data_IF_603405831715
#
_entry.id   IF_603405831715
#
_cell.length_a   1.000
_cell.length_b   1.000
_cell.length_c   1.000
_cell.angle_alpha   90.00
_cell.angle_beta   90.00
_cell.angle_gamma   90.00
#
_symmetry.space_group_name_H-M   'P 1'
#
loop_
_entity.id
_entity.type
_entity.pdbx_description
1 polymer ?
#
# COMPACT_ATOMS: atom_id res chain seq x y z
N UNK A 1 24.84 67.88 -42.27
CA UNK A 1 26.15 66.62 -42.22
C UNK A 1 26.68 67.11 -40.97
N UNK A 2 26.32 66.20 -39.66
CA UNK A 2 26.94 66.41 -38.64
C UNK A 2 26.79 64.89 -38.20
N UNK A 3 26.17 63.44 -38.59
CA UNK A 3 26.88 62.72 -38.01
C UNK A 3 26.20 62.11 -36.56
N UNK A 4 24.99 61.44 -36.15
CA UNK A 4 24.47 60.70 -34.82
C UNK A 4 25.41 59.65 -34.81
N UNK A 5 25.94 59.13 -33.62
CA UNK A 5 26.98 58.34 -33.57
C UNK A 5 26.35 57.78 -31.71
N UNK A 6 25.64 56.58 -32.27
CA UNK A 6 25.28 55.74 -31.03
C UNK A 6 26.12 54.88 -30.22
N UNK A 7 26.08 55.53 -28.48
CA UNK A 7 26.73 55.26 -27.89
C UNK A 7 26.85 53.17 -27.59
N UNK A 8 27.95 52.50 -28.21
CA UNK A 8 28.03 51.01 -27.58
C UNK A 8 27.48 50.40 -26.35
N UNK A 9 27.13 49.52 -25.67
CA UNK A 9 26.84 49.21 -24.56
C UNK A 9 27.89 48.60 -23.83
N UNK A 10 28.27 48.60 -22.48
CA UNK A 10 29.89 48.44 -22.01
C UNK A 10 29.52 47.05 -22.12
N UNK A 11 30.76 46.74 -22.19
CA UNK A 11 31.60 44.66 -21.63
C UNK A 11 30.84 44.05 -20.67
N UNK A 12 30.51 43.31 -20.51
CA UNK A 12 30.32 42.15 -19.27
C UNK A 12 31.63 41.65 -18.42
N UNK A 13 31.59 41.78 -17.60
CA UNK A 13 32.95 41.40 -16.19
C UNK A 13 32.55 40.37 -16.84
N UNK A 14 34.00 39.12 -16.99
CA UNK A 14 34.27 37.77 -16.85
C UNK A 14 33.72 37.50 -15.60
N UNK A 15 32.95 36.13 -16.03
CA UNK A 15 32.61 35.50 -14.59
C UNK A 15 33.88 34.10 -13.81
N UNK A 16 33.98 34.52 -12.68
CA UNK A 16 35.08 33.87 -11.60
C UNK A 16 35.11 32.82 -12.05
N UNK A 17 36.30 32.04 -12.27
CA UNK A 17 36.29 30.06 -12.52
C UNK A 17 36.15 29.88 -11.39
N UNK A 18 35.63 28.20 -10.99
CA UNK A 18 34.68 27.49 -10.06
C UNK A 18 36.35 26.87 -9.57
N UNK A 19 36.05 26.92 -7.81
CA UNK A 19 37.34 26.21 -7.60
C UNK A 19 37.44 24.85 -7.58
N UNK A 20 38.93 24.51 -7.31
CA UNK A 20 38.82 23.22 -7.93
C UNK A 20 38.47 21.90 -6.67
N UNK A 21 37.67 21.29 -7.09
CA UNK A 21 37.48 19.76 -6.24
C UNK A 21 38.20 18.85 -5.49
N UNK A 22 38.72 18.84 -3.85
CA UNK A 22 39.01 18.53 -3.14
C UNK A 22 38.60 17.50 -2.48
N UNK A 23 38.64 15.82 -2.88
CA UNK A 23 38.18 14.46 -2.48
C UNK A 23 38.29 14.40 -1.11
N UNK A 24 37.36 13.89 -0.14
CA UNK A 24 37.76 13.54 1.21
C UNK A 24 38.17 12.82 1.33
N UNK A 25 39.24 12.28 1.47
CA UNK A 25 39.68 10.67 2.34
C UNK A 25 38.57 9.96 3.28
N UNK A 26 38.40 9.02 3.23
CA UNK A 26 37.57 8.50 4.45
C UNK A 26 38.91 7.69 5.19
N UNK A 27 38.73 8.18 6.71
CA UNK A 27 39.59 7.36 7.87
C UNK A 27 38.64 6.22 8.82
N UNK A 28 38.31 5.10 8.45
CA UNK A 28 37.44 4.11 8.98
C UNK A 28 38.24 4.09 10.52
N UNK A 29 37.56 4.06 11.64
CA UNK A 29 37.90 3.75 13.18
C UNK A 29 37.58 2.32 13.58
N UNK A 30 38.29 1.40 13.85
CA UNK A 30 37.91 -0.06 14.01
C UNK A 30 37.41 0.10 15.86
N UNK A 31 36.39 -1.01 15.98
CA UNK A 31 35.43 -0.86 17.24
C UNK A 31 36.53 -1.02 18.62
N UNK A 32 36.05 -0.49 18.85
CA UNK A 32 36.62 -0.72 20.91
C UNK A 32 35.41 -1.68 21.43
N UNK A 33 36.56 -2.80 21.77
CA UNK A 33 35.68 -3.83 22.89
C UNK A 33 35.15 -3.49 24.33
N UNK A 34 34.07 -3.74 24.82
CA UNK A 34 33.90 -3.72 25.91
C UNK A 34 33.69 -4.56 27.02
N UNK A 35 34.58 -4.52 27.96
CA UNK A 35 33.88 -5.57 29.56
C UNK A 35 33.16 -4.98 30.03
N UNK A 36 32.72 -5.67 31.24
CA UNK A 36 31.68 -5.69 31.59
C UNK A 36 31.29 -4.92 33.29
N UNK A 37 30.46 -4.86 33.36
CA UNK A 37 30.00 -5.11 34.95
C UNK A 37 29.94 -3.21 35.76
N UNK A 38 28.24 -3.23 35.63
CA UNK A 38 27.96 -2.97 37.09
C UNK A 38 26.64 -1.66 37.09
N UNK A 39 25.47 -2.49 37.51
CA UNK A 39 24.50 -1.82 38.02
C UNK A 39 23.46 -2.47 38.54
N UNK A 40 23.31 -3.04 39.65
CA UNK A 40 22.26 -3.92 40.50
C UNK A 40 21.59 -2.58 41.50
N UNK A 41 20.45 -2.93 41.60
CA UNK A 41 19.66 -2.48 42.38
C UNK A 41 18.45 -1.23 42.50
N UNK A 42 17.40 -1.08 41.66
CA UNK A 42 15.81 -1.01 41.99
C UNK A 42 14.81 -0.94 41.91
N UNK A 43 13.92 -2.03 42.83
CA UNK A 43 12.49 -1.55 42.48
C UNK A 43 12.18 -2.71 42.28
N UNK A 44 11.34 -3.53 42.97
CA UNK A 44 10.07 -4.53 43.26
C UNK A 44 9.23 -3.75 42.88
N UNK A 45 8.26 -3.93 41.84
CA UNK A 45 7.11 -4.17 41.68
C UNK A 45 6.14 -5.09 41.43
N UNK A 46 5.59 -6.01 42.16
CA UNK A 46 4.88 -7.47 41.42
C UNK A 46 3.53 -7.00 41.09
N UNK A 47 2.95 -7.40 39.82
CA UNK A 47 1.88 -7.62 39.21
C UNK A 47 1.66 -8.92 38.02
N UNK A 48 1.31 -9.71 38.10
CA UNK A 48 0.59 -11.19 38.20
C UNK A 48 0.76 -11.65 36.85
N UNK A 49 1.69 -12.42 36.43
CA UNK A 49 1.59 -13.87 35.80
C UNK A 49 -0.19 -13.94 35.43
N UNK A 50 0.59 -13.84 34.01
CA UNK A 50 -0.58 -14.82 33.57
C UNK A 50 -0.70 -15.09 31.77
N UNK A 51 0.53 -15.43 31.30
CA UNK A 51 0.75 -15.88 30.21
C UNK A 51 1.38 -17.10 30.10
N UNK A 52 1.09 -18.31 29.94
CA UNK A 52 1.61 -19.49 29.77
C UNK A 52 2.50 -19.56 29.02
N UNK A 53 3.41 -20.29 29.27
CA UNK A 53 4.37 -20.81 28.41
C UNK A 53 4.01 -21.97 27.80
N UNK A 54 3.61 -21.66 26.31
CA UNK A 54 3.35 -22.96 25.24
C UNK A 54 3.63 -22.37 23.92
N UNK A 55 4.66 -22.18 24.26
CA UNK A 55 5.52 -21.82 22.86
C UNK A 55 6.32 -22.92 22.37
N UNK A 56 5.24 -23.09 21.07
CA UNK A 56 5.46 -24.27 20.37
C UNK A 56 6.30 -23.24 19.66
N UNK A 57 7.78 -24.03 19.07
CA UNK A 57 8.42 -23.37 18.58
C UNK A 57 8.37 -22.96 16.74
N UNK A 58 9.19 -23.10 15.80
CA UNK A 58 9.03 -22.62 14.46
C UNK A 58 8.34 -24.04 13.56
N UNK A 59 8.45 -24.88 13.87
CA UNK A 59 8.03 -26.08 13.34
C UNK A 59 6.67 -26.17 13.24
N UNK A 60 5.83 -25.15 13.87
CA UNK A 60 4.48 -25.37 13.69
C UNK A 60 3.59 -24.15 12.59
N UNK A 61 4.75 -23.48 12.57
CA UNK A 61 4.71 -22.28 11.60
C UNK A 61 4.57 -22.73 9.78
N UNK A 62 4.94 -23.79 9.18
CA UNK A 62 4.98 -24.27 8.49
C UNK A 62 4.30 -25.93 8.06
N UNK A 63 3.63 -26.18 8.67
CA UNK A 63 2.99 -27.58 8.61
C UNK A 63 1.94 -27.20 7.59
N UNK A 64 2.41 -27.99 6.43
CA UNK A 64 2.07 -27.45 5.03
C UNK A 64 0.62 -27.85 4.93
N UNK A 65 -0.43 -26.82 4.34
CA UNK A 65 -1.82 -26.91 3.80
C UNK A 65 -1.94 -27.38 2.26
N UNK A 66 -2.39 -28.06 1.93
CA UNK A 66 -2.75 -28.44 0.52
C UNK A 66 -2.57 -27.43 0.32
N UNK A 67 -2.69 -27.09 -1.16
CA UNK A 67 -3.12 -26.01 -2.22
C UNK A 67 -4.55 -25.84 -2.34
N UNK A 68 -5.58 -27.03 -2.14
CA UNK A 68 -6.95 -26.62 -2.12
C UNK A 68 -7.65 -26.25 -0.92
N UNK A 69 -6.85 -25.60 0.15
CA UNK A 69 -7.46 -24.70 0.91
C UNK A 69 -7.74 -23.60 0.52
N UNK A 70 -7.15 -22.96 -0.54
CA UNK A 70 -7.42 -21.34 -1.05
C UNK A 70 -8.18 -21.44 -2.17
N UNK A 71 -8.88 -20.47 -1.93
CA UNK A 71 -10.26 -19.95 -3.20
C UNK A 71 -9.49 -18.60 -3.92
N UNK A 72 -9.14 -19.17 -5.25
CA UNK A 72 -8.94 -18.22 -5.83
C UNK A 72 -9.88 -17.06 -6.48
N UNK A 73 -9.97 -16.15 -6.73
CA UNK A 73 -10.59 -14.89 -7.05
C UNK A 73 -10.76 -14.45 -8.55
N UNK A 74 -12.01 -14.61 -8.66
CA UNK A 74 -12.88 -14.32 -10.42
C UNK A 74 -13.30 -12.93 -10.26
N UNK A 75 -13.32 -12.67 -11.54
CA UNK A 75 -14.03 -11.62 -12.12
C UNK A 75 -15.22 -11.04 -11.87
N UNK A 76 -16.05 -12.40 -11.82
CA UNK A 76 -17.49 -12.50 -10.49
C UNK A 76 -17.17 -11.99 -9.43
N UNK A 77 -16.50 -12.73 -8.46
CA UNK A 77 -16.15 -12.63 -7.10
C UNK A 77 -16.08 -10.85 -7.02
N UNK A 78 -15.54 -9.78 -8.10
CA UNK A 78 -14.91 -8.66 -8.21
C UNK A 78 -15.99 -8.13 -8.31
N UNK A 79 -16.80 -8.50 -9.41
CA UNK A 79 -18.04 -7.99 -9.95
C UNK A 79 -19.70 -7.54 -8.24
N UNK A 80 -19.37 -8.58 -7.59
CA UNK A 80 -20.02 -8.50 -6.34
C UNK A 80 -19.31 -7.40 -5.76
N UNK A 81 -18.31 -6.85 -5.33
CA UNK A 81 -17.95 -5.84 -4.32
C UNK A 81 -17.71 -4.49 -5.28
N UNK A 82 -18.36 -4.66 -6.09
CA UNK A 82 -18.36 -3.18 -6.87
C UNK A 82 -19.98 -2.84 -7.80
N UNK A 83 -20.13 -1.79 -7.33
CA UNK A 83 -21.34 -1.38 -7.94
C UNK A 83 -21.56 -0.21 -9.25
N UNK A 84 -22.10 -0.41 -9.83
CA UNK A 84 -21.99 1.07 -11.04
C UNK A 84 -22.94 2.34 -10.09
N UNK A 85 -22.23 3.45 -10.04
CA UNK A 85 -23.07 4.72 -9.89
C UNK A 85 -24.87 4.03 -9.86
N UNK A 86 -25.71 4.51 -9.08
CA UNK A 86 -27.19 4.89 -9.28
C UNK A 86 -27.72 6.42 -9.50
N UNK A 87 -29.34 6.33 -9.84
CA UNK A 87 -29.89 7.87 -10.04
C UNK A 87 -29.50 8.26 -9.32
N UNK A 88 -29.83 7.72 -7.62
CA UNK A 88 -29.84 8.35 -6.35
C UNK A 88 -28.64 8.87 -5.43
N UNK A 89 -27.30 8.31 -6.15
CA UNK A 89 -25.93 8.10 -5.39
C UNK A 89 -25.64 9.40 -5.50
N UNK A 90 -24.98 10.06 -4.89
CA UNK A 90 -24.48 11.16 -3.81
C UNK A 90 -23.22 10.91 -3.98
N UNK A 91 -21.80 11.79 -3.70
CA UNK A 91 -20.62 11.25 -3.33
C UNK A 91 -19.94 10.62 -2.25
N UNK A 92 -21.15 10.70 -1.61
CA UNK A 92 -21.01 10.04 0.22
C UNK A 92 -21.60 8.16 -0.21
N UNK A 93 -22.52 8.00 -0.88
CA UNK A 93 -23.08 7.06 -0.87
C UNK A 93 -22.48 5.86 -2.17
N UNK A 94 -21.29 7.12 -2.15
CA UNK A 94 -20.05 6.36 -3.46
C UNK A 94 -18.91 5.75 -2.85
N UNK A 95 -18.57 5.99 -1.43
CA UNK A 95 -17.94 6.19 -0.20
C UNK A 95 -16.76 7.26 -0.29
N UNK A 96 -16.59 7.72 1.21
CA UNK A 96 -15.24 8.54 1.11
C UNK A 96 -14.26 8.34 1.39
N UNK A 97 -12.86 7.91 1.06
CA UNK A 97 -11.52 7.68 0.92
C UNK A 97 -10.59 9.03 1.42
N UNK A 98 -10.57 8.53 3.34
CA UNK A 98 -9.39 9.41 3.78
C UNK A 98 -7.70 9.01 3.51
N UNK A 99 -6.88 9.47 2.90
CA UNK A 99 -5.70 9.63 2.41
C UNK A 99 -4.85 10.03 3.58
N UNK A 100 -3.91 9.35 4.13
CA UNK A 100 -3.15 9.75 5.25
C UNK A 100 -1.60 9.11 4.65
N UNK A 101 -1.27 9.19 3.23
CA UNK A 101 -0.35 8.77 2.67
C UNK A 101 0.88 9.94 2.43
N UNK A 102 1.63 9.55 1.99
CA UNK A 102 3.46 10.87 1.54
C UNK A 102 3.91 11.16 2.88
N UNK A 103 5.07 11.91 2.32
CA UNK A 103 5.28 12.88 3.53
C UNK A 103 6.45 13.89 3.03
N UNK A 104 7.20 14.95 3.13
CA UNK A 104 7.72 15.43 3.00
C UNK A 104 8.61 14.83 1.69
N UNK A 105 9.84 14.23 2.31
CA UNK A 105 10.35 13.32 1.31
C UNK A 105 9.75 12.37 0.70
N UNK A 106 8.81 11.61 0.52
CA UNK A 106 7.85 10.61 -0.60
C UNK A 106 6.75 11.92 -0.87
N UNK A 107 6.66 12.63 -1.43
CA UNK A 107 5.35 12.91 -1.86
C UNK A 107 4.37 12.45 -3.09
N UNK A 108 5.27 11.49 -3.93
CA UNK A 108 5.11 10.47 -4.27
C UNK A 108 3.79 9.50 -4.36
N UNK A 109 4.33 9.06 -3.22
CA UNK A 109 3.40 8.02 -2.72
C UNK A 109 1.90 8.83 -2.38
N UNK A 110 1.48 9.99 -1.77
CA UNK A 110 0.32 10.54 -1.84
C UNK A 110 -0.23 10.57 -3.27
N UNK A 111 0.70 11.02 -4.15
CA UNK A 111 0.04 11.05 -5.38
C UNK A 111 -0.42 9.84 -6.39
N UNK A 112 -0.20 8.98 -6.18
CA UNK A 112 -0.01 7.31 -6.53
C UNK A 112 -1.41 6.95 -5.77
N UNK A 113 -1.41 6.94 -4.49
CA UNK A 113 -2.59 6.71 -4.12
C UNK A 113 -4.18 7.49 -4.19
N UNK A 114 -3.80 8.87 -4.04
CA UNK A 114 -4.98 9.62 -4.17
C UNK A 114 -5.41 9.11 -6.10
N UNK A 115 -4.18 9.27 -7.14
CA UNK A 115 -5.01 9.25 -8.39
C UNK A 115 -5.62 7.59 -8.82
N UNK A 116 -4.74 6.71 -7.60
CA UNK A 116 -5.75 5.34 -7.70
C UNK A 116 -6.67 5.31 -6.95
N UNK A 117 -7.34 5.85 -6.22
CA UNK A 117 -8.36 6.29 -5.31
C UNK A 117 -9.25 6.97 -6.41
N UNK A 118 -9.15 8.04 -7.12
CA UNK A 118 -10.02 8.79 -7.68
C UNK A 118 -10.45 7.83 -8.82
N UNK A 119 -9.28 6.95 -9.97
CA UNK A 119 -9.48 6.31 -10.93
C UNK A 119 -10.69 4.91 -10.44
N UNK A 120 -10.10 4.40 -9.40
CA UNK A 120 -11.04 3.35 -8.20
C UNK A 120 -12.66 3.63 -7.97
N UNK A 121 -12.67 4.86 -8.18
CA UNK A 121 -14.50 5.09 -8.40
C UNK A 121 -15.06 5.86 -7.08
N UNK A 122 -13.60 6.50 -6.60
CA UNK A 122 -14.54 6.94 -5.18
C UNK A 122 -15.08 8.35 -5.14
N UNK A 123 -16.36 8.11 -4.19
CA UNK A 123 -17.51 8.75 -4.32
C UNK A 123 -16.54 10.56 -3.96
N UNK A 124 -15.79 10.51 -2.84
CA UNK A 124 -15.08 11.30 -2.62
C UNK A 124 -13.36 10.96 -2.72
N UNK A 125 -12.50 11.44 -2.49
CA UNK A 125 -11.31 11.62 -2.22
C UNK A 125 -10.75 12.86 -1.26
N UNK A 126 -9.87 12.73 0.06
CA UNK A 126 -9.89 13.56 1.04
C UNK A 126 -8.54 12.96 0.96
N UNK A 127 -7.44 14.28 1.18
CA UNK A 127 -5.83 13.84 1.83
C UNK A 127 -5.84 14.52 2.73
N UNK A 128 -4.80 14.21 4.10
CA UNK A 128 -4.47 14.77 5.23
C UNK A 128 -2.62 14.29 5.08
N UNK A 129 -2.00 15.64 4.86
CA UNK A 129 -0.82 14.91 5.11
C UNK A 129 0.16 16.24 4.48
N UNK A 130 1.53 16.46 4.98
CA UNK A 130 2.52 17.53 4.60
C UNK A 130 1.76 18.74 3.59
N UNK A 131 2.39 19.77 3.42
CA UNK A 131 1.52 21.00 2.80
C UNK A 131 2.47 20.27 1.40
N UNK A 132 3.54 20.10 1.20
CA UNK A 132 4.36 19.25 -0.06
C UNK A 132 3.73 17.90 -0.62
N UNK A 133 2.88 17.64 -0.11
CA UNK A 133 2.13 16.19 -0.49
C UNK A 133 0.72 16.73 -0.83
N UNK A 134 0.52 17.66 -0.24
CA UNK A 134 -0.90 18.23 -0.75
C UNK A 134 -0.79 18.96 -1.88
N UNK A 135 0.23 19.92 -2.04
CA UNK A 135 0.51 20.74 -3.50
C UNK A 135 0.68 19.66 -4.88
N UNK A 136 1.68 18.94 -4.46
CA UNK A 136 1.70 17.65 -5.24
C UNK A 136 0.71 16.93 -5.92
N UNK A 137 -0.52 16.51 -4.84
CA UNK A 137 -1.74 15.66 -5.09
C UNK A 137 -2.42 16.72 -5.66
N UNK A 138 -2.40 17.74 -5.36
CA UNK A 138 -3.71 18.85 -6.17
C UNK A 138 -2.96 19.08 -7.37
N UNK A 139 -1.90 19.41 -7.78
CA UNK A 139 -1.73 19.46 -8.94
C UNK A 139 -2.02 18.39 -9.98
N UNK A 140 -1.93 17.05 -9.35
CA UNK A 140 -2.59 15.85 -10.69
C UNK A 140 -3.54 15.43 -10.54
N UNK A 141 -4.29 15.89 -9.22
CA UNK A 141 -5.82 15.69 -9.02
C UNK A 141 -6.31 16.76 -8.37
N UNK A 142 -7.13 17.39 -9.21
CA UNK A 142 -7.96 18.73 -8.48
C UNK A 142 -8.79 18.78 -7.99
N UNK A 143 -9.55 17.10 -7.78
CA UNK A 143 -10.54 16.69 -7.25
C UNK A 143 -10.39 16.31 -5.66
N UNK A 144 -9.35 16.57 -5.47
CA UNK A 144 -9.26 15.34 -3.80
C UNK A 144 -9.39 17.04 -3.24
N UNK A 145 -10.16 16.63 -1.80
CA UNK A 145 -10.06 17.43 -0.93
C UNK A 145 -8.90 17.56 -0.01
N UNK A 146 -8.29 18.70 0.26
CA UNK A 146 -7.20 18.65 1.52
C UNK A 146 -7.88 18.74 2.58
N UNK A 147 -7.20 18.58 3.35
CA UNK A 147 -7.46 18.70 4.81
C UNK A 147 -8.73 16.89 5.83
N UNK A 148 -8.67 17.13 6.92
CA UNK A 148 -9.61 16.24 7.26
C UNK A 148 -10.93 16.23 7.53
N UNK A 149 -11.90 15.42 7.40
CA UNK A 149 -13.36 15.52 7.46
C UNK A 149 -14.12 14.00 7.70
N UNK A 150 -15.02 13.79 7.50
CA UNK A 150 -15.91 12.60 7.07
C UNK A 150 -15.30 11.72 6.33
N UNK A 151 -14.91 10.81 6.62
CA UNK A 151 -13.94 9.44 5.74
C UNK A 151 -15.96 8.22 5.84
N UNK A 152 -14.92 7.05 4.81
CA UNK A 152 -15.38 5.56 5.28
C UNK A 152 -14.58 4.59 5.10
N UNK A 153 -13.32 4.99 4.65
CA UNK A 153 -12.46 4.32 4.73
C UNK A 153 -11.19 5.51 4.99
N UNK A 154 -10.25 4.72 5.84
CA UNK A 154 -8.88 5.47 5.81
C UNK A 154 -7.86 4.79 5.32
N UNK A 155 -7.20 5.41 4.35
CA UNK A 155 -5.30 4.62 3.94
C UNK A 155 -4.39 5.43 4.66
N UNK A 156 -3.80 4.84 5.67
CA UNK A 156 -2.17 5.14 6.05
C UNK A 156 -1.20 4.37 5.69
N UNK A 157 0.04 5.03 5.81
CA UNK A 157 1.44 4.46 5.75
C UNK A 157 2.49 4.76 4.43
N UNK A 158 1.82 4.47 3.56
CA UNK A 158 2.43 4.49 2.37
C UNK A 158 3.81 6.00 2.30
N UNK A 159 4.66 6.10 2.25
CA UNK A 159 5.49 7.17 1.95
C UNK A 159 5.84 7.66 3.64
N UNK A 160 5.54 6.94 4.26
CA UNK A 160 5.93 7.29 5.78
C UNK A 160 7.02 6.88 6.07
N UNK A 161 7.95 7.47 6.64
CA UNK A 161 9.26 7.01 7.15
C UNK A 161 9.51 6.31 8.08
N UNK A 162 10.63 5.64 8.57
CA UNK A 162 10.63 4.93 10.03
C UNK A 162 10.77 6.14 10.91
N UNK A 163 9.95 6.37 11.76
CA UNK A 163 10.10 6.98 13.09
C UNK A 163 8.69 7.37 13.75
N UNK A 164 8.79 8.63 14.49
CA UNK A 164 7.84 9.10 15.28
C UNK A 164 6.71 9.98 14.19
N UNK A 165 5.68 9.47 13.28
CA UNK A 165 5.16 10.38 12.70
C UNK A 165 3.38 11.04 13.67
N UNK A 166 3.72 11.72 14.71
CA UNK A 166 3.44 11.57 16.01
C UNK A 166 1.86 12.14 15.34
N UNK A 167 1.02 12.73 14.19
CA UNK A 167 0.03 13.45 13.56
C UNK A 167 -0.60 12.07 13.40
N UNK A 168 0.65 11.68 12.40
CA UNK A 168 -0.39 10.51 11.81
C UNK A 168 -0.76 9.48 12.45
N UNK A 169 0.07 9.17 13.82
CA UNK A 169 -0.56 8.02 14.79
C UNK A 169 -1.55 8.41 15.58
N UNK A 170 -1.73 9.54 15.87
CA UNK A 170 -2.85 10.04 16.40
C UNK A 170 -3.99 10.23 15.99
N UNK A 171 -3.79 10.87 14.30
CA UNK A 171 -5.01 10.07 13.26
C UNK A 171 -5.36 8.75 13.18
N UNK A 172 -4.60 7.39 13.35
CA UNK A 172 -4.93 6.04 13.02
C UNK A 172 -5.31 5.98 14.76
N UNK A 173 -4.77 6.08 15.44
CA UNK A 173 -5.62 5.90 17.08
C UNK A 173 -7.05 6.60 17.54
N UNK A 174 -7.16 7.32 16.53
CA UNK A 174 -8.61 8.20 16.69
C UNK A 174 -9.37 7.31 15.32
N UNK A 175 -8.85 7.06 14.28
CA UNK A 175 -9.82 6.49 13.71
C UNK A 175 -9.99 4.59 13.49
N UNK A 176 -9.40 3.96 14.69
CA UNK A 176 -9.88 3.01 15.00
C UNK A 176 -11.18 3.38 16.19
N UNK A 177 -10.98 3.72 17.13
CA UNK A 177 -12.52 4.36 18.03
C UNK A 177 -13.67 4.52 16.82
N UNK A 178 -13.63 4.97 15.42
CA UNK A 178 -14.79 5.15 14.88
C UNK A 178 -15.28 3.92 13.94
N UNK A 179 -14.76 2.48 14.44
CA UNK A 179 -15.16 1.69 13.41
C UNK A 179 -15.36 1.55 12.09
N UNK A 180 -14.38 2.54 11.72
CA UNK A 180 -14.44 2.49 10.04
C UNK A 180 -13.04 1.90 9.51
N UNK A 181 -13.15 0.98 8.77
CA UNK A 181 -12.44 0.29 7.61
C UNK A 181 -10.94 0.53 7.59
N UNK A 182 -9.51 0.87 8.31
CA UNK A 182 -8.13 0.89 7.71
C UNK A 182 -7.47 0.16 7.24
N UNK A 183 -6.58 0.61 6.16
CA UNK A 183 -5.65 0.30 5.06
C UNK A 183 -4.64 0.86 5.97
N UNK A 184 -3.76 -0.63 6.64
CA UNK A 184 -1.96 0.21 6.36
C UNK A 184 -1.06 -0.59 5.70
N UNK A 185 -0.22 0.44 5.17
CA UNK A 185 0.37 -0.06 4.48
C UNK A 185 1.92 0.18 4.72
N UNK A 186 2.95 -0.27 4.17
CA UNK A 186 4.22 0.33 4.49
C UNK A 186 4.77 1.22 5.66
N UNK A 187 5.49 1.84 5.90
CA UNK A 187 5.65 2.50 6.75
C UNK A 187 4.69 2.53 8.12
N UNK A 188 3.45 2.49 7.47
CA UNK A 188 2.03 2.71 8.93
C UNK A 188 2.11 1.37 9.75
N UNK A 189 2.43 0.16 8.81
CA UNK A 189 2.79 -0.96 9.48
C UNK A 189 3.54 -1.29 11.20
N UNK A 190 4.49 -0.29 11.31
CA UNK A 190 4.90 0.31 12.60
C UNK A 190 3.84 0.74 13.53
N UNK A 191 2.34 1.13 13.16
CA UNK A 191 1.59 1.48 14.38
C UNK A 191 0.41 0.28 14.52
N UNK A 192 1.34 -0.51 13.84
CA UNK A 192 -0.06 -1.87 13.56
C UNK A 192 0.06 -2.69 15.18
N UNK A 193 -1.13 -2.82 16.19
CA UNK A 193 -0.56 -3.72 17.43
C UNK A 193 -2.17 -4.77 17.19
N UNK A 194 -1.88 -5.80 17.72
CA UNK A 194 -2.73 -7.13 17.81
C UNK A 194 -3.75 -6.83 18.33
N UNK A 195 -5.44 -7.38 17.68
CA UNK A 195 -6.41 -7.12 18.48
C UNK A 195 -7.78 -5.92 17.71
N UNK A 196 -7.13 -5.90 15.90
CA UNK A 196 -8.00 -4.72 15.64
C UNK A 196 -8.72 -5.41 14.47
N UNK A 197 -9.89 -5.68 14.82
CA UNK A 197 -10.67 -6.36 13.92
C UNK A 197 -10.67 -6.04 12.78
N UNK A 198 -10.85 -4.13 12.70
CA UNK A 198 -11.14 -3.82 11.36
C UNK A 198 -9.90 -3.27 10.62
N UNK A 199 -8.77 -3.66 10.99
CA UNK A 199 -7.71 -3.14 10.44
C UNK A 199 -7.33 -4.14 8.95
N UNK A 200 -7.07 -3.62 7.66
CA UNK A 200 -6.44 -4.61 7.04
C UNK A 200 -5.04 -3.93 6.22
N UNK A 201 -4.14 -5.01 6.71
CA UNK A 201 -2.62 -4.76 6.41
C UNK A 201 -2.41 -4.92 4.85
N UNK A 202 -1.29 -4.44 4.52
CA UNK A 202 -0.65 -5.04 2.97
C UNK A 202 0.50 -4.83 2.90
N UNK A 203 1.21 -5.86 4.09
CA UNK A 203 2.54 -6.36 4.27
C UNK A 203 3.51 -6.87 3.04
N UNK A 204 4.51 -6.86 2.49
CA UNK A 204 5.20 -7.82 1.76
C UNK A 204 5.98 -8.84 2.58
N UNK A 205 6.87 -9.19 2.16
CA UNK A 205 7.06 -10.57 2.99
C UNK A 205 8.05 -9.86 3.79
N UNK A 206 9.22 -9.30 3.97
CA UNK A 206 10.28 -8.36 5.02
C UNK A 206 9.64 -7.31 5.37
N UNK A 207 8.34 -6.98 5.13
CA UNK A 207 7.60 -5.82 5.89
C UNK A 207 6.90 -6.93 6.91
N UNK A 208 6.11 -7.84 6.32
CA UNK A 208 5.46 -8.83 7.23
C UNK A 208 7.12 -9.60 8.86
N UNK A 209 8.27 -9.77 7.95
CA UNK A 209 8.86 -10.22 9.07
C UNK A 209 9.19 -9.46 10.11
N UNK A 210 9.00 -7.92 10.01
CA UNK A 210 10.04 -6.89 10.41
C UNK A 210 8.64 -6.80 11.55
N UNK A 211 7.23 -6.69 11.26
CA UNK A 211 6.40 -6.30 11.77
C UNK A 211 6.06 -7.26 13.20
N UNK A 212 5.82 -8.99 12.77
CA UNK A 212 5.88 -10.35 13.49
C UNK A 212 7.29 -9.75 14.49
N UNK A 213 8.15 -9.68 14.08
CA UNK A 213 9.51 -9.37 15.26
C UNK A 213 8.99 -8.43 16.35
N UNK A 214 9.52 -7.42 15.30
CA UNK A 214 9.09 -5.77 16.32
C UNK A 214 8.07 -6.16 17.66
N UNK A 215 6.67 -6.95 17.37
CA UNK A 215 5.75 -7.32 18.15
C UNK A 215 6.06 -8.58 18.66
N UNK A 216 7.33 -8.91 19.05
CA UNK A 216 7.99 -10.28 19.61
C UNK A 216 7.08 -11.38 19.43
N UNK A 217 6.15 -11.85 17.88
CA UNK A 217 5.15 -12.76 17.83
C UNK A 217 5.53 -14.00 17.01
N UNK A 218 7.03 -13.71 16.50
CA UNK A 218 7.46 -14.62 15.52
C UNK A 218 8.74 -13.95 15.08
N UNK A 219 9.63 -14.62 14.76
CA UNK A 219 10.80 -14.42 14.20
C UNK A 219 11.37 -14.87 12.97
N UNK A 220 11.00 -14.84 11.99
CA UNK A 220 10.96 -14.90 10.58
C UNK A 220 11.83 -13.89 9.81
N UNK A 221 12.67 -14.81 8.60
CA UNK A 221 13.02 -13.75 7.87
C UNK A 221 12.17 -13.51 6.45
N UNK A 222 12.68 -12.86 5.47
CA UNK A 222 11.61 -13.14 4.01
C UNK A 222 11.25 -14.06 3.41
N UNK A 223 13.13 -14.57 3.57
CA UNK A 223 12.90 -15.47 2.27
C UNK A 223 12.19 -16.81 3.11
N UNK A 224 11.89 -17.09 4.40
CA UNK A 224 11.17 -17.95 4.85
C UNK A 224 9.47 -17.65 4.93
N UNK A 225 9.13 -16.45 5.01
CA UNK A 225 7.32 -16.09 4.75
C UNK A 225 7.56 -15.93 3.14
N UNK A 226 8.76 -15.72 2.18
CA UNK A 226 7.80 -16.13 0.86
C UNK A 226 7.55 -17.05 0.33
N UNK A 227 8.73 -18.41 0.86
CA UNK A 227 8.80 -19.89 0.84
C UNK A 227 7.37 -20.29 0.55
N UNK A 228 6.56 -19.61 2.26
CA UNK A 228 5.05 -20.22 2.84
C UNK A 228 4.33 -19.46 2.50
N UNK A 229 4.33 -18.37 1.98
CA UNK A 229 3.47 -16.97 1.84
C UNK A 229 1.99 -17.51 2.38
N UNK A 230 1.14 -18.44 1.98
CA UNK A 230 0.01 -18.77 2.01
C UNK A 230 -0.16 -18.71 3.80
N UNK A 231 0.21 -19.84 4.42
CA UNK A 231 0.26 -20.28 6.09
C UNK A 231 0.96 -18.94 6.25
N UNK A 232 2.10 -18.24 5.99
CA UNK A 232 2.61 -17.20 7.02
C UNK A 232 1.73 -15.81 7.13
N UNK A 233 0.68 -15.71 5.94
CA UNK A 233 -0.21 -14.51 5.78
C UNK A 233 -1.62 -15.49 6.68
N UNK A 234 -2.09 -16.38 7.22
CA UNK A 234 -2.94 -16.97 8.05
C UNK A 234 -2.44 -16.90 9.23
N UNK A 235 -1.54 -17.33 9.41
CA UNK A 235 -0.58 -17.11 10.85
C UNK A 235 -0.57 -15.48 11.38
N UNK A 236 -0.04 -14.79 10.73
CA UNK A 236 0.15 -13.75 10.76
C UNK A 236 -1.54 -12.84 11.04
N UNK A 237 -2.26 -13.49 10.41
CA UNK A 237 -3.92 -12.59 10.67
C UNK A 237 -4.35 -13.60 12.06
N UNK A 238 -4.44 -14.57 12.45
CA UNK A 238 -4.63 -15.19 13.55
C UNK A 238 -3.94 -14.15 14.74
N UNK A 239 -2.26 -14.16 14.84
CA UNK A 239 -1.89 -13.42 15.74
C UNK A 239 -1.68 -12.07 15.55
N UNK A 240 -2.32 -11.18 15.01
CA UNK A 240 -3.09 -10.14 14.80
C UNK A 240 -4.18 -9.89 15.07
N UNK A 241 -5.07 -10.54 14.78
CA UNK A 241 -6.75 -10.52 15.10
C UNK A 241 -6.71 -9.34 14.04
N UNK A 242 -6.35 -9.66 12.35
CA UNK A 242 -6.97 -8.56 11.61
C UNK A 242 -6.80 -9.17 9.97
N UNK A 243 -7.39 -8.75 9.28
CA UNK A 243 -7.34 -8.95 7.52
C UNK A 243 -5.95 -8.77 7.26
N UNK A 244 -5.17 -9.65 6.51
CA UNK A 244 -3.96 -9.92 6.17
C UNK A 244 -4.10 -9.39 4.90
N UNK A 245 -3.63 -8.90 3.78
CA UNK A 245 -3.27 -8.85 2.70
C UNK A 245 -1.67 -9.02 2.51
N UNK A 246 -0.99 -10.26 2.16
CA UNK A 246 0.34 -10.27 2.00
C UNK A 246 0.31 -10.31 0.74
N UNK A 247 1.18 -8.60 -0.37
CA UNK A 247 1.63 -9.29 -1.38
C UNK A 247 2.84 -10.17 -1.83
N UNK A 248 2.65 -10.59 -3.16
CA UNK A 248 3.54 -11.16 -4.08
C UNK A 248 2.87 -11.17 -5.24
N UNK A 249 3.67 -12.62 -6.02
CA UNK A 249 3.11 -12.52 -7.53
C UNK A 249 2.05 -13.41 -7.09
N UNK A 250 2.29 -14.19 -6.25
CA UNK A 250 1.09 -14.88 -5.59
C UNK A 250 0.50 -13.74 -4.38
N UNK A 251 -0.64 -13.17 -4.22
CA UNK A 251 -1.25 -12.58 -2.85
C UNK A 251 -2.19 -13.29 -2.56
N UNK A 252 -1.63 -13.61 -1.13
CA UNK A 252 -2.67 -13.87 -0.24
C UNK A 252 -3.48 -13.06 0.90
N UNK A 253 -5.03 -13.60 0.84
CA UNK A 253 -5.66 -12.62 1.77
C UNK A 253 -6.28 -13.72 2.67
N UNK A 254 -6.01 -13.62 3.99
CA UNK A 254 -6.72 -14.10 5.29
C UNK A 254 -7.76 -12.74 5.71
N UNK A 255 -8.89 -13.22 6.31
CA UNK A 255 -9.88 -12.48 7.16
C UNK A 255 -10.61 -13.99 8.13
N UNK A 256 -10.50 -13.62 8.99
CA UNK A 256 -10.70 -14.91 10.01
C UNK A 256 -11.00 -16.17 9.46
N UNK A 257 -11.74 -17.15 8.81
CA UNK A 257 -11.57 -18.58 8.38
C UNK A 257 -11.55 -18.24 6.69
N UNK A 258 -11.55 -17.37 6.02
CA UNK A 258 -11.62 -16.73 4.63
C UNK A 258 -9.76 -16.88 3.88
N UNK A 259 -9.68 -17.96 3.54
CA UNK A 259 -8.63 -17.72 2.68
C UNK A 259 -8.34 -17.79 1.53
N UNK A 260 -8.36 -16.93 0.76
CA UNK A 260 -8.27 -16.20 -1.14
C UNK A 260 -7.19 -16.05 -1.65
N UNK A 261 -7.07 -16.55 -2.54
CA UNK A 261 -6.08 -15.82 -3.56
C UNK A 261 -6.27 -15.04 -4.78
N UNK A 262 -4.85 -14.41 -5.02
CA UNK A 262 -4.77 -13.60 -6.04
C UNK A 262 -3.76 -14.01 -6.79
N UNK A 263 -3.50 -14.58 -7.89
CA UNK A 263 -2.65 -14.54 -9.07
C UNK A 263 -2.73 -13.27 -9.75
N UNK A 264 -1.50 -12.59 -9.64
CA UNK A 264 -0.70 -11.84 -10.94
C UNK A 264 -0.49 -12.27 -12.14
N UNK A 265 -0.81 -11.75 -12.99
CA UNK A 265 -0.58 -12.34 -14.35
C UNK A 265 0.68 -11.99 -15.11
N UNK A 266 1.29 -11.13 -14.51
CA UNK A 266 2.80 -11.29 -15.38
C UNK A 266 3.53 -10.55 -14.31
N UNK A 267 4.69 -10.12 -14.15
CA UNK A 267 6.03 -9.29 -13.12
C UNK A 267 5.90 -8.09 -13.19
N UNK A 268 5.50 -7.77 -14.36
CA UNK A 268 5.60 -6.12 -14.37
C UNK A 268 4.82 -5.34 -13.67
N UNK A 269 4.48 -6.09 -12.60
CA UNK A 269 3.87 -5.18 -11.52
C UNK A 269 5.02 -5.14 -10.05
N UNK A 270 6.42 -5.87 -10.26
CA UNK A 270 7.53 -5.94 -9.47
C UNK A 270 8.45 -4.18 -9.92
N UNK A 271 7.19 -3.37 -9.82
CA UNK A 271 8.44 -1.71 -10.24
C UNK A 271 7.73 -0.75 -8.37
N UNK A 272 8.35 0.51 -8.02
CA UNK A 272 8.01 0.75 -7.00
C UNK A 272 6.68 1.57 -7.07
N UNK A 273 5.71 2.03 -5.91
CA UNK A 273 4.85 2.54 -6.40
C UNK A 273 3.43 2.10 -6.49
N UNK A 274 3.82 0.77 -6.83
CA UNK A 274 2.23 -0.56 -6.84
C UNK A 274 1.64 -0.53 -5.96
N UNK A 275 2.38 -0.63 -4.42
CA UNK A 275 1.81 -0.88 -3.41
C UNK A 275 0.74 0.21 -3.06
N UNK A 276 1.26 1.63 -2.95
CA UNK A 276 0.73 3.09 -3.47
C UNK A 276 -0.63 3.11 -3.95
N UNK A 277 -0.53 2.32 -4.93
CA UNK A 277 -1.80 2.19 -5.88
C UNK A 277 -2.84 1.24 -5.54
N UNK A 278 -2.06 -0.14 -5.09
CA UNK A 278 -3.04 -1.03 -4.43
C UNK A 278 -4.27 -0.83 -3.08
N UNK A 279 -2.76 0.26 -2.40
CA UNK A 279 -3.80 0.65 -0.71
C UNK A 279 -4.88 1.56 -1.37
N UNK A 280 -4.65 2.23 -2.23
CA UNK A 280 -5.77 3.72 -2.93
C UNK A 280 -6.58 2.58 -3.20
N UNK A 281 -7.06 2.02 -4.09
CA UNK A 281 -7.52 0.94 -4.61
C UNK A 281 -8.54 0.19 -3.79
N UNK A 282 -7.96 -0.63 -2.50
CA UNK A 282 -8.20 -1.42 -1.43
C UNK A 282 -9.14 -0.25 -0.66
N UNK A 283 -8.78 1.23 -0.25
CA UNK A 283 -9.52 2.25 0.60
C UNK A 283 -10.84 2.58 -0.30
N UNK A 284 -10.61 2.74 -1.67
CA UNK A 284 -11.96 3.04 -2.09
C UNK A 284 -12.96 1.84 -2.07
N UNK A 285 -12.61 0.47 -2.36
CA UNK A 285 -13.47 -0.42 -1.92
C UNK A 285 -14.17 -0.76 -0.99
N UNK A 286 -13.36 -0.53 0.00
CA UNK A 286 -14.29 -0.24 1.76
C UNK A 286 -14.62 0.63 1.64
N UNK A 287 -14.43 1.71 1.29
CA UNK A 287 -15.19 2.74 1.59
C UNK A 287 -16.52 2.86 0.89
N UNK A 288 -16.40 2.28 -0.52
CA UNK A 288 -17.84 2.24 -1.18
C UNK A 288 -18.39 1.18 -0.40
N UNK A 289 -18.49 -0.68 0.19
CA UNK A 289 -19.01 -1.18 0.71
C UNK A 289 -19.67 -0.80 2.27
N UNK A 290 -18.35 0.07 2.75
CA UNK A 290 -19.41 1.10 4.33
C UNK A 290 -20.37 1.73 3.96
N UNK A 291 -20.16 2.61 3.27
CA UNK A 291 -21.17 3.68 2.87
C UNK A 291 -21.97 3.15 2.32
N UNK A 292 -22.81 1.34 2.09
CA UNK A 292 -24.01 0.85 1.78
C UNK A 292 -23.92 0.50 3.04
N UNK A 293 -23.39 0.17 4.39
CA UNK A 293 -24.04 -0.88 5.50
C UNK A 293 -23.35 -1.62 5.28
N UNK A 294 -22.51 -2.42 4.17
CA UNK A 294 -21.83 -3.70 4.26
C UNK A 294 -20.20 -3.57 4.58
N UNK A 295 -20.39 -3.94 6.21
CA UNK A 295 -18.83 -3.82 7.17
C UNK A 295 -18.72 -5.09 7.61
N UNK A 296 -19.07 -5.88 6.94
CA UNK A 296 -18.62 -7.40 7.44
C UNK A 296 -17.42 -8.17 6.60
N UNK A 297 -16.43 -8.32 7.44
CA UNK A 297 -15.14 -9.01 6.48
C UNK A 297 -14.90 -8.31 5.31
N UNK A 298 -13.58 -8.14 5.57
CA UNK A 298 -12.61 -7.19 4.50
C UNK A 298 -12.22 -7.89 3.50
N UNK A 299 -11.72 -9.40 3.63
CA UNK A 299 -11.18 -10.32 2.82
C UNK A 299 -11.19 -10.26 1.49
N UNK A 300 -12.58 -10.36 0.96
CA UNK A 300 -13.19 -10.22 -0.24
C UNK A 300 -13.17 -8.68 -1.23
N UNK A 301 -12.91 -7.57 -0.37
CA UNK A 301 -12.63 -6.10 -0.60
C UNK A 301 -10.87 -6.20 -0.85
N UNK A 302 -9.96 -6.80 0.05
CA UNK A 302 -8.37 -6.95 -0.02
C UNK A 302 -8.40 -7.82 -1.20
N UNK A 303 -9.36 -9.03 -1.52
CA UNK A 303 -9.15 -9.91 -2.51
C UNK A 303 -9.09 -9.28 -3.93
N UNK A 304 -10.16 -8.53 -4.06
CA UNK A 304 -11.07 -7.57 -4.95
C UNK A 304 -10.21 -6.41 -5.63
N UNK A 305 -10.29 -5.60 -4.37
CA UNK A 305 -8.27 -4.87 -5.10
C UNK A 305 -7.37 -5.28 -5.25
N UNK A 306 -6.73 -6.59 -4.66
CA UNK A 306 -5.63 -6.93 -4.94
C UNK A 306 -5.61 -7.50 -6.92
N UNK A 307 -7.03 -7.86 -6.68
CA UNK A 307 -7.53 -8.53 -8.55
C UNK A 307 -7.57 -7.41 -9.60
N UNK A 308 -7.71 -6.15 -9.09
CA UNK A 308 -8.25 -4.96 -9.96
C UNK A 308 -6.78 -4.51 -10.18
N UNK A 309 -5.88 -4.61 -9.39
CA UNK A 309 -4.63 -3.86 -9.31
C UNK A 309 -3.95 -4.84 -10.21
N UNK A 310 -4.31 -6.14 -9.98
CA UNK A 310 -3.33 -7.43 -11.16
C UNK A 310 -3.36 -7.46 -12.42
N UNK A 311 -5.43 -6.96 -12.35
CA UNK A 311 -5.47 -6.71 -13.97
C UNK A 311 -5.15 -5.27 -14.51
N UNK A 312 -5.13 -4.42 -14.00
CA UNK A 312 -4.26 -3.19 -14.41
C UNK A 312 -3.42 -3.32 -14.89
N UNK A 313 -2.61 -3.27 -14.10
CA UNK A 313 -1.11 -3.70 -14.70
C UNK A 313 -1.03 -4.60 -15.22
N UNK A 314 -1.24 -5.80 -15.87
CA UNK A 314 -1.42 -6.47 -17.17
C UNK A 314 -1.93 -5.50 -18.20
N UNK A 315 -3.00 -4.85 -17.64
CA UNK A 315 -3.61 -3.82 -19.02
C UNK A 315 -2.85 -2.95 -19.47
N UNK A 316 -1.99 -2.05 -18.91
CA UNK A 316 -1.36 -1.23 -18.72
C UNK A 316 -0.11 -1.79 -19.45
N UNK A 317 0.38 -3.14 -19.15
CA UNK A 317 1.76 -3.84 -19.43
C UNK A 317 1.72 -3.92 -21.21
N UNK A 318 0.28 -5.00 -21.69
CA UNK A 318 0.03 -4.96 -22.96
C UNK A 318 -0.29 -3.96 -23.77
N UNK A 319 -0.64 -2.85 -23.14
CA UNK A 319 -0.95 -1.54 -23.99
C UNK A 319 0.81 -0.60 -24.23
N UNK A 320 1.22 -1.02 -23.36
CA UNK A 320 2.98 -0.60 -23.32
C UNK A 320 3.49 -1.28 -24.04
N UNK A 321 2.96 -2.18 -24.36
CA UNK A 321 3.73 -2.98 -25.29
C UNK A 321 3.14 -2.93 -27.29
N UNK A 322 2.21 -2.23 -27.24
CA UNK A 322 1.34 -1.37 -27.87
C UNK A 322 0.60 -2.06 -28.79
N UNK A 323 -0.15 -3.59 -27.74
CA UNK A 323 -0.72 -4.50 -28.06
C UNK A 323 -2.51 -4.02 -28.19
N UNK A 324 -3.42 -4.12 -28.83
CA UNK A 324 -4.99 -3.96 -28.40
C UNK A 324 -5.42 -5.38 -27.68
N UNK A 325 -6.05 -4.83 -26.58
CA UNK A 325 -6.85 -5.92 -25.65
C UNK A 325 -8.04 -5.80 -26.01
N UNK A 326 -8.83 -6.58 -25.93
CA UNK A 326 -10.66 -6.65 -25.95
C UNK A 326 -10.87 -6.52 -24.59
N UNK A 327 -12.00 -5.38 -24.17
CA UNK A 327 -12.64 -5.65 -22.65
C UNK A 327 -13.07 -6.77 -21.69
N UNK A 328 -13.33 -8.05 -23.14
CA UNK A 328 -13.69 -8.58 -22.35
C UNK A 328 -12.67 -10.07 -21.64
N UNK A 329 -11.38 -9.49 -22.54
CA UNK A 329 -9.92 -10.31 -22.12
C UNK A 329 -9.35 -9.85 -20.41
N UNK A 330 -9.96 -8.88 -19.83
CA UNK A 330 -9.89 -8.85 -18.81
C UNK A 330 -10.53 -10.02 -17.66
N UNK A 331 -11.63 -10.48 -18.46
CA UNK A 331 -12.47 -11.59 -17.44
C UNK A 331 -11.38 -13.01 -17.72
N UNK A 332 -10.67 -12.76 -18.77
CA UNK A 332 -9.57 -14.88 -18.78
C UNK A 332 -8.66 -14.95 -17.41
N UNK A 333 -8.98 -16.35 -17.02
CA UNK A 333 -8.43 -16.79 -15.75
C UNK A 333 -6.44 -16.22 -16.24
N UNK A 334 -6.39 -15.90 -14.88
CA UNK A 334 -4.96 -15.57 -14.63
C UNK A 334 -3.99 -16.58 -15.26
N UNK A 335 -4.34 -17.60 -15.25
CA UNK A 335 -3.29 -18.48 -15.41
C UNK A 335 -2.94 -18.24 -17.29
N UNK A 336 -4.37 -18.29 -18.02
CA UNK A 336 -4.15 -18.11 -19.32
C UNK A 336 -4.20 -16.62 -19.83
N UNK A 337 -3.67 -15.54 -18.90
CA UNK A 337 -3.00 -14.41 -19.50
C UNK A 337 -1.54 -14.24 -18.39
N UNK A 338 -1.02 -15.26 -18.01
CA UNK A 338 0.36 -15.36 -17.71
C UNK A 338 1.17 -15.92 -18.70
N UNK A 339 0.27 -17.00 -19.22
CA UNK A 339 0.62 -17.50 -20.34
C UNK A 339 0.52 -17.11 -21.98
N UNK A 340 -0.10 -15.14 -22.08
CA UNK A 340 -0.10 -14.39 -23.13
C UNK A 340 0.97 -14.10 -23.49
N UNK A 341 0.70 -12.81 -24.38
CA UNK A 341 1.96 -12.31 -24.50
C UNK A 341 2.73 -11.46 -23.61
N UNK A 342 3.99 -11.34 -23.39
CA UNK A 342 4.81 -10.83 -22.73
C UNK A 342 4.23 -9.43 -21.78
N UNK A 343 3.98 -8.76 -23.02
CA UNK A 343 3.82 -7.30 -22.59
C UNK A 343 4.86 -6.19 -22.49
N UNK A 344 4.60 -5.05 -21.88
CA UNK A 344 5.78 -4.58 -21.64
C UNK A 344 5.94 -3.85 -20.57
N UNK A 345 7.06 -2.81 -20.02
CA UNK A 345 7.51 -2.31 -18.65
C UNK A 345 6.04 -1.27 -18.20
N UNK A 346 5.59 -1.26 -16.78
CA UNK A 346 4.88 -0.42 -16.10
C UNK A 346 5.29 0.48 -15.30
N UNK A 347 4.75 2.01 -15.13
CA UNK A 347 4.71 2.66 -13.93
C UNK A 347 4.11 2.57 -13.06
N UNK A 348 3.88 2.78 -11.98
CA UNK A 348 2.69 2.50 -11.33
C UNK A 348 1.48 3.81 -11.83
N UNK A 349 1.79 5.15 -12.41
CA UNK A 349 1.08 5.84 -12.80
C UNK A 349 0.01 5.11 -14.42
N UNK A 350 0.52 4.29 -14.91
CA UNK A 350 0.01 3.54 -15.91
C UNK A 350 -0.63 2.10 -15.65
N UNK A 351 -0.34 1.37 -14.32
CA UNK A 351 -1.49 0.32 -13.56
C UNK A 351 -2.73 1.14 -13.16
N UNK A 352 -2.70 2.53 -11.90
CA UNK A 352 -3.83 3.44 -11.98
C UNK A 352 -4.43 4.12 -13.43
N UNK A 353 -4.17 4.41 -14.13
CA UNK A 353 -4.20 4.82 -15.35
C UNK A 353 -5.51 3.45 -16.72
N UNK A 354 -5.07 2.64 -16.02
CA UNK A 354 -5.54 1.57 -16.46
C UNK A 354 -6.76 0.84 -15.70
N UNK A 355 -6.93 1.22 -14.62
CA UNK A 355 -8.16 1.10 -13.57
C UNK A 355 -9.38 1.19 -14.26
N UNK A 356 -9.84 2.14 -14.65
CA UNK A 356 -11.23 2.64 -15.16
C UNK A 356 -11.87 1.53 -16.02
N UNK A 357 -10.86 1.21 -17.14
CA UNK A 357 -11.33 0.45 -18.28
C UNK A 357 -11.20 -1.25 -17.26
N UNK A 358 -10.53 -1.78 -16.57
CA UNK A 358 -11.17 -2.76 -15.74
C UNK A 358 -11.95 -3.21 -15.32
N UNK A 359 -12.35 -1.64 -14.62
CA UNK A 359 -13.69 -1.80 -13.78
C UNK A 359 -14.78 -1.62 -14.56
N UNK A 360 -14.84 -1.09 -15.96
CA UNK A 360 -15.76 -1.00 -17.13
C UNK A 360 -15.74 -2.35 -17.28
N UNK A 361 -15.08 -3.26 -17.60
CA UNK A 361 -14.98 -4.38 -18.05
C UNK A 361 -15.48 -5.36 -17.16
N UNK A 362 -15.10 -5.36 -16.09
CA UNK A 362 -15.60 -6.21 -15.03
C UNK A 362 -17.41 -5.63 -14.97
N UNK A 363 -17.74 -4.75 -15.20
CA UNK A 363 -19.00 -3.84 -14.79
C UNK A 363 -19.96 -4.73 -15.92
N UNK A 364 -19.55 -4.36 -17.21
CA UNK A 364 -20.04 -4.75 -18.45
C UNK A 364 -20.61 -6.41 -18.43
N UNK A 365 -20.01 -7.08 -17.48
CA UNK A 365 -21.09 -8.66 -17.53
C UNK A 365 -21.91 -8.62 -16.30
#
# INVERSE_FOLDING_TARGET
>A
MHDERDPQPPADPAAPEPPAAESPSLSVPAPDDPAPEALSQLGEREHADAVGDDYSGPELLLAGGRDDDWRTISAQDVRGCLEPPAERDNKYRRGVVLLATGSATYPGAAVLSAEAACRAGAGMVRYSGPERAANAVLAVRPEVVHGFGRFDALVIGSGIPDGHDDERAALYRSALKTGQPIVVDAGGLTLVEPGCERLVITPHAAELAALLDRLGLARLDADEIAESAGEAAAEAARLLGCTVLLKGRHTYVVDGDERLHVRSPNSWLATAGTGDVLAGILGTVLAARRARGDDRHHGRSAAAAAWLHARAGWLASQRNAGLEVAPSSVHAPSLMLDHGPLGGPVLASDVAAAMPGVIAAVLAK
#
